data_IF_189703232008
#
_entry.id   IF_189703232008
#
_cell.length_a   1.000
_cell.length_b   1.000
_cell.length_c   1.000
_cell.angle_alpha   90.00
_cell.angle_beta   90.00
_cell.angle_gamma   90.00
#
_symmetry.space_group_name_H-M   'P 1'
#
loop_
_entity.id
_entity.type
_entity.pdbx_description
1 polymer ?
#
# COMPACT_ATOMS: atom_id res chain seq x y z
N UNK A 1 13.03 -46.82 -49.65
CA UNK A 1 12.20 -45.71 -49.45
C UNK A 1 12.89 -45.89 -48.00
N UNK A 2 13.56 -44.83 -47.74
CA UNK A 2 14.91 -45.10 -46.41
C UNK A 2 14.40 -44.81 -45.51
N UNK A 3 15.18 -45.92 -44.37
CA UNK A 3 14.93 -45.45 -42.89
C UNK A 3 15.30 -44.35 -42.15
N UNK A 4 15.91 -43.46 -43.25
CA UNK A 4 15.83 -42.02 -42.49
C UNK A 4 14.60 -41.44 -41.90
N UNK A 5 13.73 -41.43 -42.67
CA UNK A 5 12.44 -40.71 -41.49
C UNK A 5 11.93 -41.12 -40.42
N UNK A 6 12.01 -42.75 -40.25
CA UNK A 6 12.20 -43.59 -38.81
C UNK A 6 13.26 -43.34 -38.04
N UNK A 7 14.17 -42.67 -38.25
CA UNK A 7 15.61 -42.44 -38.05
C UNK A 7 15.31 -40.81 -37.15
N UNK A 8 14.99 -39.94 -38.12
CA UNK A 8 14.52 -38.39 -37.63
C UNK A 8 13.13 -38.35 -37.02
N UNK A 9 12.51 -39.18 -37.27
CA UNK A 9 11.47 -39.35 -36.19
C UNK A 9 11.64 -39.44 -34.33
N UNK A 10 12.78 -40.63 -34.98
CA UNK A 10 12.85 -40.69 -33.09
C UNK A 10 13.81 -40.34 -32.81
N UNK A 11 15.01 -39.51 -33.58
CA UNK A 11 15.75 -39.01 -32.43
C UNK A 11 14.86 -37.29 -32.36
N UNK A 12 13.35 -37.10 -33.00
CA UNK A 12 12.66 -35.79 -32.48
C UNK A 12 11.97 -36.32 -31.45
N UNK A 13 11.22 -36.96 -31.64
CA UNK A 13 10.59 -37.81 -29.74
C UNK A 13 11.78 -37.71 -29.17
N UNK A 14 12.85 -38.62 -28.85
CA UNK A 14 13.87 -39.09 -27.86
C UNK A 14 14.27 -37.03 -27.27
N UNK A 15 14.42 -36.18 -28.84
CA UNK A 15 14.78 -34.98 -28.02
C UNK A 15 13.71 -34.08 -27.41
N UNK A 16 12.61 -34.28 -27.39
CA UNK A 16 11.21 -34.06 -26.62
C UNK A 16 11.38 -34.92 -25.49
N UNK A 17 11.52 -35.62 -25.65
CA UNK A 17 11.20 -36.39 -23.65
C UNK A 17 12.30 -36.06 -23.13
N UNK A 18 13.60 -35.70 -23.48
CA UNK A 18 14.54 -35.15 -22.93
C UNK A 18 14.31 -33.41 -22.35
N UNK A 19 14.17 -32.86 -23.40
CA UNK A 19 13.70 -31.72 -22.97
C UNK A 19 12.60 -31.53 -21.82
N UNK A 20 11.43 -32.28 -21.97
CA UNK A 20 9.99 -32.33 -21.10
C UNK A 20 10.75 -33.07 -19.90
N UNK A 21 11.51 -33.69 -19.62
CA UNK A 21 12.18 -34.30 -18.38
C UNK A 21 13.17 -33.55 -17.52
N UNK A 22 13.72 -33.03 -18.56
CA UNK A 22 14.66 -32.06 -17.80
C UNK A 22 13.94 -31.13 -17.09
N UNK A 23 13.33 -30.07 -17.84
CA UNK A 23 12.13 -29.45 -17.22
C UNK A 23 11.45 -29.79 -16.32
N UNK A 24 10.68 -31.08 -16.11
CA UNK A 24 10.43 -31.36 -14.97
C UNK A 24 10.86 -31.39 -13.36
N UNK A 25 12.13 -32.40 -13.93
CA UNK A 25 13.53 -32.96 -13.30
C UNK A 25 13.60 -31.31 -12.31
N UNK A 26 14.23 -30.24 -13.03
CA UNK A 26 14.18 -29.12 -13.15
C UNK A 26 13.07 -28.10 -11.52
N UNK A 27 12.12 -28.84 -12.23
CA UNK A 27 10.92 -27.64 -11.37
C UNK A 27 10.80 -28.48 -9.76
N UNK A 28 11.06 -29.84 -10.04
CA UNK A 28 11.05 -30.62 -8.80
C UNK A 28 12.21 -30.36 -8.09
N UNK A 29 13.42 -30.18 -8.49
CA UNK A 29 15.02 -29.98 -7.79
C UNK A 29 14.69 -28.37 -7.67
N UNK A 30 14.71 -27.10 -8.48
CA UNK A 30 14.72 -25.82 -7.84
C UNK A 30 13.96 -25.34 -7.30
N UNK A 31 12.89 -25.75 -7.80
CA UNK A 31 11.33 -24.97 -6.53
C UNK A 31 11.22 -23.90 -7.32
N UNK A 32 11.98 -23.04 -8.38
CA UNK A 32 12.13 -21.86 -8.83
C UNK A 32 10.62 -20.99 -8.93
N UNK A 33 9.48 -21.54 -8.69
CA UNK A 33 7.49 -21.24 -8.52
C UNK A 33 7.32 -20.94 -7.25
N UNK A 34 8.15 -21.98 -6.12
CA UNK A 34 7.73 -22.21 -4.70
C UNK A 34 8.38 -20.83 -3.58
N UNK A 35 8.01 -20.10 -3.33
CA UNK A 35 9.14 -19.49 -2.21
C UNK A 35 8.45 -20.11 -1.20
N UNK A 36 9.57 -20.73 -0.48
CA UNK A 36 9.31 -21.91 1.01
C UNK A 36 10.22 -20.75 1.50
N UNK A 37 9.99 -19.87 2.14
CA UNK A 37 10.57 -19.45 3.55
C UNK A 37 11.44 -20.84 4.40
N UNK A 38 13.13 -20.93 4.79
CA UNK A 38 12.48 -22.15 5.36
C UNK A 38 12.59 -22.66 6.56
N UNK A 39 12.26 -23.10 7.28
CA UNK A 39 11.74 -23.66 8.53
C UNK A 39 12.56 -22.90 10.30
N UNK A 40 13.73 -22.65 9.63
CA UNK A 40 15.02 -22.51 10.47
C UNK A 40 15.98 -21.23 9.66
N UNK A 41 15.68 -20.00 10.11
CA UNK A 41 16.95 -19.15 9.36
C UNK A 41 18.05 -19.73 10.56
N UNK A 42 19.18 -19.46 9.26
CA UNK A 42 20.95 -19.38 9.77
C UNK A 42 21.35 -18.71 10.61
N UNK A 43 21.75 -18.55 11.97
CA UNK A 43 22.63 -17.77 13.00
C UNK A 43 22.14 -16.07 12.82
N UNK A 44 21.24 -15.87 13.60
CA UNK A 44 20.83 -13.96 13.73
C UNK A 44 21.92 -13.81 14.20
N UNK A 45 22.41 -12.57 13.71
CA UNK A 45 23.20 -11.44 13.61
C UNK A 45 22.65 -10.78 15.13
N UNK A 46 22.96 -10.54 16.34
CA UNK A 46 22.14 -10.09 17.74
C UNK A 46 22.00 -8.24 17.13
N UNK A 47 20.58 -8.14 16.92
CA UNK A 47 20.17 -6.66 16.28
C UNK A 47 19.29 -6.41 15.07
N UNK A 48 18.81 -7.54 14.78
CA UNK A 48 17.31 -7.50 14.17
C UNK A 48 16.41 -8.12 14.89
N UNK A 49 15.44 -7.15 15.99
CA UNK A 49 13.83 -8.37 15.79
C UNK A 49 13.41 -8.08 14.27
N UNK A 50 13.14 -9.23 13.86
CA UNK A 50 12.40 -9.67 13.81
C UNK A 50 11.27 -9.90 13.76
N UNK A 51 10.38 -8.72 14.26
CA UNK A 51 8.94 -8.80 14.65
C UNK A 51 8.10 -9.20 13.32
N UNK A 52 7.61 -10.41 13.35
CA UNK A 52 6.48 -10.39 12.02
C UNK A 52 5.29 -9.63 12.32
N UNK A 53 4.49 -10.24 10.88
CA UNK A 53 3.66 -9.43 10.32
C UNK A 53 2.33 -8.79 11.57
N UNK A 54 2.83 -7.46 12.29
CA UNK A 54 1.68 -6.77 12.47
C UNK A 54 0.87 -6.17 10.84
N UNK A 55 -0.49 -6.64 11.25
CA UNK A 55 -1.13 -6.33 10.12
C UNK A 55 -0.70 -4.41 10.15
N UNK A 56 -0.68 -3.91 9.26
CA UNK A 56 -0.90 -2.68 8.84
C UNK A 56 -1.52 -1.51 9.92
N UNK A 57 -1.06 -1.24 10.78
CA UNK A 57 -1.09 -0.33 12.09
C UNK A 57 -1.51 1.19 10.93
N UNK A 58 -2.04 1.98 10.83
CA UNK A 58 -2.40 2.96 10.38
C UNK A 58 -1.40 3.71 10.35
N UNK A 59 -0.18 3.63 9.34
CA UNK A 59 0.81 3.98 9.42
C UNK A 59 1.02 5.74 9.25
N UNK A 60 1.21 6.22 10.47
CA UNK A 60 1.34 7.77 11.03
C UNK A 60 1.64 8.59 9.77
N UNK A 61 1.10 9.84 9.28
CA UNK A 61 1.02 10.80 7.74
C UNK A 61 2.65 10.72 8.47
N UNK A 62 3.31 10.97 7.16
CA UNK A 62 4.79 11.78 6.82
C UNK A 62 5.19 12.88 7.51
N UNK A 63 4.18 13.83 7.75
CA UNK A 63 4.96 14.91 8.76
C UNK A 63 4.72 14.40 10.19
N UNK A 64 3.86 13.42 11.33
CA UNK A 64 4.39 13.26 11.78
C UNK A 64 5.24 12.48 12.83
N UNK A 65 5.49 11.53 11.01
CA UNK A 65 6.98 10.67 11.28
C UNK A 65 7.96 11.40 11.14
N UNK A 66 8.19 12.44 10.31
CA UNK A 66 9.17 13.38 10.52
C UNK A 66 9.48 13.99 11.49
N UNK A 67 8.88 14.36 11.91
CA UNK A 67 8.51 14.99 13.47
C UNK A 67 9.46 14.37 14.42
N UNK A 68 9.03 13.20 14.62
CA UNK A 68 9.48 12.41 15.55
C UNK A 68 10.85 11.81 14.92
N UNK A 69 11.12 11.78 14.05
CA UNK A 69 12.46 11.06 12.69
C UNK A 69 14.28 11.43 13.92
N UNK A 70 14.79 10.06 13.69
CA UNK A 70 16.30 10.13 14.41
C UNK A 70 16.59 10.47 13.09
N UNK A 71 18.09 11.51 12.90
CA UNK A 71 18.92 11.49 12.56
C UNK A 71 19.84 10.22 12.27
N UNK A 72 20.55 9.99 14.07
CA UNK A 72 21.07 8.97 13.63
C UNK A 72 21.13 7.38 13.36
N UNK A 73 19.56 7.29 13.68
CA UNK A 73 18.66 6.06 12.98
C UNK A 73 18.95 6.71 11.28
N UNK A 74 19.02 7.40 11.30
CA UNK A 74 18.36 7.24 9.23
C UNK A 74 20.06 7.42 8.80
N UNK A 75 21.70 7.61 9.33
CA UNK A 75 22.65 7.44 9.13
C UNK A 75 23.06 6.11 9.38
N UNK A 76 22.47 5.56 10.03
CA UNK A 76 22.86 4.17 10.21
C UNK A 76 22.13 3.57 8.99
N UNK A 77 20.57 3.41 8.90
CA UNK A 77 20.38 2.70 7.71
C UNK A 77 20.68 3.51 6.51
N UNK A 78 21.20 4.87 6.40
CA UNK A 78 22.05 4.67 4.81
C UNK A 78 22.66 4.33 4.65
N UNK A 79 23.49 3.20 6.24
CA UNK A 79 24.45 2.42 4.92
C UNK A 79 24.60 1.51 4.09
N UNK A 80 22.79 0.96 4.02
CA UNK A 80 22.41 0.57 2.99
C UNK A 80 22.40 1.08 1.51
N UNK A 81 22.81 2.55 1.36
CA UNK A 81 22.93 3.22 0.38
C UNK A 81 24.20 3.59 0.07
N UNK A 82 25.20 3.23 1.23
CA UNK A 82 26.54 3.69 1.28
C UNK A 82 27.12 3.00 -0.12
N UNK A 83 27.05 1.61 -0.42
CA UNK A 83 27.52 0.99 -1.81
C UNK A 83 27.26 1.60 -3.01
N UNK A 84 26.53 2.52 -3.08
CA UNK A 84 25.91 2.64 -4.14
C UNK A 84 26.07 4.23 -4.54
N UNK A 85 26.04 5.21 -3.20
CA UNK A 85 25.58 6.49 -3.23
C UNK A 85 26.95 6.94 -2.50
N UNK A 86 27.37 8.28 -2.52
CA UNK A 86 28.17 9.18 -1.74
C UNK A 86 27.44 10.20 -1.01
N UNK A 87 27.40 10.60 -0.37
CA UNK A 87 26.84 11.51 0.67
C UNK A 87 27.40 12.92 1.22
N UNK A 88 28.74 12.61 1.11
CA UNK A 88 29.74 13.70 1.74
C UNK A 88 29.59 15.10 0.24
N UNK A 89 30.04 16.88 1.13
CA UNK A 89 29.77 17.69 0.09
C UNK A 89 31.22 17.38 -1.04
N UNK A 90 30.73 17.55 -2.01
CA UNK A 90 31.69 17.40 -2.91
C UNK A 90 32.16 16.10 -3.32
N UNK A 91 31.49 14.82 -2.48
CA UNK A 91 31.63 13.42 -3.32
C UNK A 91 31.44 13.38 -4.64
N UNK A 92 31.78 11.91 -5.33
CA UNK A 92 32.13 11.62 -6.57
C UNK A 92 30.53 10.96 -6.93
N UNK A 93 30.23 10.73 -8.04
CA UNK A 93 29.23 10.05 -8.60
C UNK A 93 29.83 8.65 -8.66
N UNK A 94 28.89 7.58 -8.64
CA UNK A 94 29.34 6.22 -8.48
C UNK A 94 28.41 5.29 -9.02
N UNK A 95 28.15 4.05 -8.65
CA UNK A 95 26.53 3.39 -9.26
C UNK A 95 25.46 4.43 -9.18
N UNK A 96 25.18 5.69 -7.62
CA UNK A 96 24.69 5.91 -8.03
C UNK A 96 24.85 7.39 -7.93
N UNK A 97 24.26 8.71 -8.02
CA UNK A 97 24.47 10.24 -7.96
C UNK A 97 24.93 10.25 -6.33
N UNK A 98 25.89 11.42 -6.16
CA UNK A 98 26.16 12.06 -5.30
C UNK A 98 24.74 12.66 -4.43
N UNK A 99 24.24 11.99 -2.73
CA UNK A 99 23.11 12.54 -2.57
C UNK A 99 23.04 14.08 -1.83
N UNK A 100 24.27 14.74 -1.13
CA UNK A 100 24.21 15.67 -0.81
C UNK A 100 23.64 16.44 -0.79
N UNK A 101 23.03 17.50 -0.72
CA UNK A 101 21.95 18.49 -0.72
C UNK A 101 21.04 18.35 -1.58
N UNK A 102 20.71 16.88 -1.25
CA UNK A 102 19.90 16.24 -2.58
C UNK A 102 17.89 16.43 -2.44
N UNK A 103 17.81 17.30 -0.91
CA UNK A 103 16.09 17.53 -0.43
C UNK A 103 16.09 18.73 -1.06
N UNK A 104 14.50 18.86 -1.89
CA UNK A 104 14.27 20.32 -2.53
C UNK A 104 14.99 20.63 -3.68
N UNK A 105 16.15 19.37 -4.10
CA UNK A 105 16.95 19.48 -5.79
C UNK A 105 15.49 18.92 -6.53
N UNK A 106 15.97 19.29 -8.19
CA UNK A 106 14.91 18.69 -9.03
C UNK A 106 15.52 17.42 -9.30
N UNK A 107 14.34 16.26 -9.42
CA UNK A 107 14.34 14.90 -9.80
C UNK A 107 15.33 14.88 -11.01
N UNK A 108 16.16 13.59 -11.29
CA UNK A 108 16.69 13.78 -11.99
C UNK A 108 18.08 14.53 -12.73
N UNK A 109 18.25 15.68 -12.10
CA UNK A 109 18.77 16.46 -12.54
C UNK A 109 20.27 16.98 -11.98
N UNK A 110 21.29 17.94 -12.69
CA UNK A 110 22.51 18.29 -12.49
C UNK A 110 23.39 17.14 -12.04
N UNK A 111 24.11 17.06 -10.43
CA UNK A 111 25.10 15.97 -10.06
C UNK A 111 26.38 15.64 -11.22
N UNK A 112 26.86 16.70 -11.44
CA UNK A 112 28.16 16.74 -12.27
C UNK A 112 28.05 15.53 -13.56
N UNK A 113 26.80 15.51 -14.08
CA UNK A 113 26.78 14.77 -15.29
C UNK A 113 25.99 13.54 -15.25
N UNK A 114 25.27 13.33 -13.92
CA UNK A 114 25.20 11.97 -13.73
C UNK A 114 24.21 11.01 -15.01
N UNK A 115 24.29 10.24 -15.25
CA UNK A 115 23.55 9.66 -16.41
C UNK A 115 22.16 8.85 -15.72
N UNK A 116 21.23 9.83 -15.31
CA UNK A 116 20.24 8.91 -14.67
C UNK A 116 19.09 8.29 -15.57
N UNK A 117 18.09 7.26 -15.27
CA UNK A 117 17.50 6.70 -16.08
C UNK A 117 16.39 7.55 -16.49
N UNK A 118 15.80 7.32 -18.12
CA UNK A 118 14.90 7.49 -18.61
C UNK A 118 13.74 7.46 -18.06
N UNK A 119 13.33 6.50 -17.43
CA UNK A 119 12.12 6.43 -16.32
C UNK A 119 12.18 7.45 -15.51
N UNK A 120 13.28 8.26 -14.74
CA UNK A 120 13.43 8.59 -13.73
C UNK A 120 13.40 10.51 -13.72
N UNK A 121 14.05 10.78 -15.05
CA UNK A 121 14.13 11.92 -15.70
C UNK A 121 12.64 12.09 -16.26
N UNK A 122 11.84 11.61 -16.88
CA UNK A 122 10.55 11.77 -17.42
C UNK A 122 9.50 11.84 -16.20
N UNK A 123 9.70 11.60 -14.48
CA UNK A 123 8.92 11.90 -13.41
C UNK A 123 8.51 13.30 -13.45
N UNK A 124 9.90 13.88 -13.45
CA UNK A 124 9.94 15.76 -13.09
C UNK A 124 10.22 15.74 -11.64
N UNK A 125 9.60 16.88 -11.87
CA UNK A 125 9.70 17.69 -10.10
C UNK A 125 10.62 17.82 -9.17
N UNK A 126 10.64 17.85 -7.98
CA UNK A 126 11.47 17.79 -7.00
C UNK A 126 11.33 16.84 -6.10
N UNK A 127 12.46 16.31 -5.31
CA UNK A 127 12.71 15.60 -4.18
C UNK A 127 12.55 16.94 -2.91
N UNK A 128 11.02 16.48 -3.08
CA UNK A 128 10.91 17.29 -1.74
C UNK A 128 10.12 15.53 -0.59
N UNK A 129 9.98 16.19 0.88
CA UNK A 129 9.81 14.66 1.33
C UNK A 129 8.78 13.36 0.90
N UNK A 130 7.46 13.86 0.35
CA UNK A 130 6.53 13.07 -0.13
C UNK A 130 7.39 12.12 -1.27
N UNK A 131 7.89 13.24 -2.08
CA UNK A 131 8.19 12.48 -3.43
C UNK A 131 9.72 11.19 -2.84
N UNK A 132 10.30 11.88 -1.91
CA UNK A 132 11.16 10.90 -1.12
C UNK A 132 10.99 9.70 -0.50
N UNK A 133 9.66 10.31 0.03
CA UNK A 133 8.94 8.71 0.88
C UNK A 133 8.54 7.96 -0.17
N UNK A 134 7.52 8.37 -1.13
CA UNK A 134 7.37 7.38 -2.37
C UNK A 134 8.52 6.39 -2.96
N UNK A 135 9.58 7.49 -3.54
CA UNK A 135 10.94 6.68 -3.84
C UNK A 135 11.41 6.19 -2.79
N UNK A 136 11.72 6.11 -1.65
CA UNK A 136 12.22 5.31 -0.68
C UNK A 136 11.46 4.39 -0.52
N UNK A 137 10.17 3.86 -0.24
CA UNK A 137 8.85 2.91 -0.39
C UNK A 137 9.22 1.76 -1.72
N UNK A 138 8.65 2.07 -2.49
CA UNK A 138 9.17 1.63 -3.93
C UNK A 138 10.12 2.02 -5.02
N UNK A 139 10.95 2.08 -5.11
CA UNK A 139 11.73 2.90 -6.50
C UNK A 139 11.48 2.77 -7.62
N UNK A 140 10.89 1.14 -8.37
CA UNK A 140 10.73 0.80 -9.29
C UNK A 140 8.63 1.34 -9.35
N UNK A 141 8.09 1.17 -8.15
CA UNK A 141 6.89 1.59 -8.02
C UNK A 141 7.07 3.39 -8.55
N UNK A 142 7.75 3.86 -8.29
CA UNK A 142 8.00 5.26 -8.28
C UNK A 142 8.16 5.76 -9.61
N UNK A 143 9.29 4.49 -10.24
CA UNK A 143 9.68 4.95 -11.81
C UNK A 143 9.97 3.95 -12.29
N UNK A 144 8.88 3.17 -13.24
CA UNK A 144 9.49 2.22 -13.40
C UNK A 144 10.02 2.28 -14.45
N UNK A 145 11.25 1.22 -14.88
CA UNK A 145 12.12 1.18 -15.53
C UNK A 145 13.67 2.18 -15.19
N UNK A 146 13.56 2.51 -13.48
CA UNK A 146 14.60 2.83 -12.79
C UNK A 146 16.10 2.40 -12.96
N UNK A 147 16.96 3.09 -12.80
CA UNK A 147 18.65 1.86 -12.62
C UNK A 147 18.72 1.88 -11.78
N UNK A 148 17.86 2.63 -10.24
CA UNK A 148 18.15 2.16 -9.05
C UNK A 148 17.01 0.73 -8.40
N UNK A 149 17.82 -0.39 -8.38
CA UNK A 149 17.19 -1.67 -7.79
C UNK A 149 17.35 -1.88 -6.62
N UNK A 150 16.75 -0.87 -5.76
CA UNK A 150 16.61 -1.11 -4.17
C UNK A 150 15.20 -1.42 -4.33
N UNK A 151 15.39 -2.27 -3.05
CA UNK A 151 13.87 -2.70 -2.95
C UNK A 151 13.22 -2.08 -2.18
N UNK A 152 13.20 -0.99 -1.85
CA UNK A 152 12.48 -0.08 -0.66
C UNK A 152 12.36 -0.28 0.89
N UNK A 153 12.19 0.51 1.34
CA UNK A 153 12.23 0.48 2.87
C UNK A 153 10.38 0.73 3.03
N UNK A 154 10.09 -0.30 3.27
CA UNK A 154 8.01 -1.13 3.65
C UNK A 154 7.90 -0.07 5.10
N UNK A 155 8.94 0.15 6.06
CA UNK A 155 8.34 0.86 7.44
C UNK A 155 8.30 2.44 6.95
N UNK A 156 7.74 3.34 7.31
CA UNK A 156 7.42 4.24 7.50
C UNK A 156 8.19 5.19 8.20
N UNK A 157 8.53 4.67 9.65
CA UNK A 157 9.75 5.17 10.38
C UNK A 157 11.42 5.42 10.05
N UNK A 158 11.40 4.44 9.27
CA UNK A 158 12.81 4.10 8.64
C UNK A 158 12.80 4.89 7.69
N UNK A 159 11.91 5.37 6.66
CA UNK A 159 12.15 6.49 5.35
C UNK A 159 12.00 7.95 6.12
N UNK A 160 11.12 8.00 7.27
CA UNK A 160 11.22 9.55 7.82
C UNK A 160 12.89 9.63 8.43
N UNK A 161 13.26 8.69 9.02
CA UNK A 161 14.42 8.50 9.32
C UNK A 161 15.84 9.18 8.61
N UNK A 162 15.46 7.90 7.37
CA UNK A 162 17.08 8.45 6.58
C UNK A 162 16.35 10.07 5.65
N UNK A 163 15.07 10.14 5.53
CA UNK A 163 15.03 11.29 4.87
C UNK A 163 15.56 12.49 5.45
N UNK A 164 15.33 12.46 7.20
CA UNK A 164 15.88 13.67 7.87
C UNK A 164 17.61 13.08 8.11
N UNK A 165 17.97 12.30 8.26
CA UNK A 165 19.63 12.26 7.23
C UNK A 165 20.19 13.12 6.11
N UNK A 166 19.24 12.59 5.31
CA UNK A 166 19.26 13.19 4.10
C UNK A 166 19.27 14.89 3.79
N UNK A 167 18.45 15.21 4.24
CA UNK A 167 18.24 16.82 4.92
C UNK A 167 18.93 17.56 5.57
N UNK A 168 19.24 16.79 6.47
CA UNK A 168 20.90 17.15 7.71
C UNK A 168 22.16 17.49 6.89
N UNK A 169 22.65 16.51 5.37
CA UNK A 169 23.30 16.53 4.89
C UNK A 169 23.67 17.74 3.78
N UNK A 170 23.14 19.15 4.22
CA UNK A 170 23.48 20.08 3.42
C UNK A 170 21.77 20.65 2.86
N UNK A 171 21.14 20.75 3.16
CA UNK A 171 19.63 20.86 2.36
C UNK A 171 19.08 21.72 3.46
N UNK A 172 18.80 21.17 4.56
CA UNK A 172 18.32 21.80 5.75
C UNK A 172 17.00 22.68 5.44
N UNK A 173 16.50 22.27 4.59
CA UNK A 173 14.52 22.53 4.49
C UNK A 173 13.66 22.17 5.80
N UNK A 174 13.10 23.16 6.23
CA UNK A 174 12.08 23.38 7.18
C UNK A 174 11.39 22.17 7.28
N UNK A 175 11.27 21.27 7.88
CA UNK A 175 10.18 20.26 7.99
C UNK A 175 8.67 20.48 8.01
N UNK A 176 7.78 19.68 7.61
CA UNK A 176 6.88 20.31 7.45
C UNK A 176 6.01 20.06 8.93
N UNK A 177 4.88 20.78 9.15
CA UNK A 177 4.24 20.50 10.60
C UNK A 177 3.91 19.34 10.78
N UNK A 178 3.81 18.70 12.24
CA UNK A 178 3.21 17.13 12.66
C UNK A 178 1.63 18.16 11.79
N UNK A 179 0.83 17.24 11.40
CA UNK A 179 -0.36 16.94 11.37
C UNK A 179 -1.23 16.73 12.50
N UNK A 180 -2.02 17.30 12.75
CA UNK A 180 -3.27 16.15 13.76
C UNK A 180 -3.58 15.13 13.31
N UNK A 181 -3.08 14.26 13.83
CA UNK A 181 -3.06 12.51 14.24
C UNK A 181 -4.14 12.42 15.28
N UNK A 182 -5.55 12.19 14.98
CA UNK A 182 -6.25 11.92 16.18
C UNK A 182 -5.93 10.49 16.65
N UNK A 183 -5.80 10.99 18.46
CA UNK A 183 -5.07 10.07 18.64
C UNK A 183 -5.82 8.16 19.04
N UNK A 184 -5.48 7.49 18.86
CA UNK A 184 -5.93 5.92 18.35
C UNK A 184 -6.96 5.85 19.72
N UNK A 185 -8.12 6.12 19.41
CA UNK A 185 -9.37 6.20 20.63
C UNK A 185 -9.89 7.16 20.60
N UNK A 186 -9.70 8.53 20.12
CA UNK A 186 -10.47 10.37 19.99
C UNK A 186 -10.77 9.75 18.12
N UNK A 187 -11.91 9.38 17.81
CA UNK A 187 -11.95 9.26 16.45
C UNK A 187 -11.82 11.03 16.03
N UNK A 188 -11.22 11.42 14.91
CA UNK A 188 -11.45 12.56 14.08
C UNK A 188 -12.80 13.18 13.60
N UNK A 189 -13.33 14.25 14.32
CA UNK A 189 -13.72 15.11 14.08
C UNK A 189 -13.54 15.39 12.56
N UNK A 190 -14.05 14.32 11.51
CA UNK A 190 -13.54 14.57 10.13
C UNK A 190 -13.61 15.79 9.26
N UNK A 191 -12.38 16.37 8.98
CA UNK A 191 -12.41 17.54 7.90
C UNK A 191 -13.44 17.17 7.05
N UNK A 192 -15.08 17.31 7.34
CA UNK A 192 -16.12 16.90 6.37
C UNK A 192 -16.15 17.07 5.32
N UNK A 193 -15.50 15.97 4.08
CA UNK A 193 -15.74 16.27 2.87
C UNK A 193 -17.47 15.83 2.91
N UNK A 194 -17.90 17.62 2.31
CA UNK A 194 -19.60 17.41 2.68
C UNK A 194 -19.99 17.01 1.59
N UNK A 195 -20.63 15.92 1.61
CA UNK A 195 -21.06 14.74 0.57
C UNK A 195 -22.51 15.28 0.35
N UNK A 196 -22.80 15.43 -1.19
CA UNK A 196 -23.65 15.83 -1.47
C UNK A 196 -24.61 14.71 -2.38
N UNK A 197 -26.15 14.61 -1.82
CA UNK A 197 -27.01 13.66 -1.15
C UNK A 197 -27.86 13.14 -2.49
N UNK A 198 -27.49 14.26 -3.48
CA UNK A 198 -27.97 14.09 -4.57
C UNK A 198 -27.25 13.18 -5.41
N UNK A 199 -25.76 13.33 -5.25
CA UNK A 199 -25.14 12.50 -6.07
C UNK A 199 -24.96 10.92 -5.28
N UNK A 200 -25.08 10.90 -4.34
CA UNK A 200 -25.17 9.82 -3.26
C UNK A 200 -26.29 8.75 -3.61
N UNK A 201 -27.48 9.48 -3.80
CA UNK A 201 -28.64 8.92 -4.35
C UNK A 201 -28.13 7.64 -5.61
N UNK A 202 -27.38 8.61 -6.60
CA UNK A 202 -27.03 8.07 -7.89
C UNK A 202 -26.17 6.87 -7.55
N UNK A 203 -25.01 7.17 -6.69
CA UNK A 203 -24.31 6.11 -6.65
C UNK A 203 -24.86 5.00 -5.67
N UNK A 204 -26.15 4.82 -4.84
CA UNK A 204 -26.62 3.93 -4.12
C UNK A 204 -27.47 3.18 -4.58
N UNK A 205 -27.58 3.78 -6.00
CA UNK A 205 -28.00 2.37 -6.83
C UNK A 205 -27.34 1.34 -7.05
N UNK A 206 -26.37 0.88 -6.66
CA UNK A 206 -25.35 -0.31 -6.56
C UNK A 206 -25.90 -1.22 -5.42
N UNK A 207 -26.19 -0.33 -4.67
CA UNK A 207 -26.54 -1.27 -3.43
C UNK A 207 -27.91 -1.65 -3.34
N UNK A 208 -28.89 -1.00 -3.94
CA UNK A 208 -30.28 -1.49 -4.12
C UNK A 208 -30.26 -2.95 -4.72
N UNK A 209 -29.39 -3.49 -5.46
CA UNK A 209 -29.75 -5.11 -5.70
C UNK A 209 -29.69 -6.02 -4.83
N UNK A 210 -29.09 -5.05 -3.53
CA UNK A 210 -28.68 -6.05 -2.17
C UNK A 210 -29.97 -5.68 -1.19
N UNK A 211 -30.17 -4.18 -1.15
CA UNK A 211 -30.39 -3.68 0.01
C UNK A 211 -31.81 -2.86 -0.06
N UNK A 212 -33.41 -2.80 0.39
CA UNK A 212 -33.82 -1.53 0.33
C UNK A 212 -33.19 -0.48 1.29
N UNK A 213 -34.08 0.69 1.67
CA UNK A 213 -33.68 1.73 2.60
C UNK A 213 -35.22 2.87 2.64
N UNK A 214 -36.37 2.05 2.12
CA UNK A 214 -37.66 2.80 1.98
C UNK A 214 -37.90 2.02 4.01
N UNK A 215 -38.64 3.24 4.44
CA UNK A 215 -39.56 3.10 5.92
C UNK A 215 -40.26 1.80 5.18
N UNK A 216 -40.11 0.60 6.32
CA UNK A 216 -40.82 -0.64 6.52
C UNK A 216 -40.17 -1.38 5.47
N UNK A 217 -39.18 -1.00 4.67
CA UNK A 217 -39.06 -2.10 3.28
C UNK A 217 -38.24 -3.34 3.90
N UNK A 218 -38.93 -4.67 3.43
CA UNK A 218 -38.60 -6.21 3.31
C UNK A 218 -36.88 -6.29 3.72
N UNK A 219 -35.93 -6.69 3.96
CA UNK A 219 -34.70 -7.58 3.86
C UNK A 219 -34.67 -8.68 2.95
N UNK A 220 -33.59 -8.59 2.56
CA UNK A 220 -33.40 -9.33 1.40
C UNK A 220 -31.71 -10.31 1.23
N UNK A 221 -31.43 -10.07 0.11
CA UNK A 221 -29.45 -10.25 0.47
C UNK A 221 -29.21 -9.71 1.67
N UNK A 222 -29.81 -8.18 1.54
CA UNK A 222 -28.74 -7.51 2.91
C UNK A 222 -30.29 -6.72 3.17
N UNK A 223 -29.98 -6.31 4.30
CA UNK A 223 -30.93 -5.93 5.62
C UNK A 223 -31.53 -4.66 5.04
N UNK A 224 -32.58 -4.54 5.16
CA UNK A 224 -33.35 -2.78 5.26
C UNK A 224 -32.37 -1.49 5.81
N UNK A 225 -31.83 -0.84 4.79
CA UNK A 225 -31.11 0.31 5.79
C UNK A 225 -31.78 1.85 5.95
N UNK A 226 -32.64 1.41 5.99
CA UNK A 226 -33.67 3.01 6.17
C UNK A 226 -33.40 3.48 8.01
N UNK A 227 -32.90 4.50 8.33
CA UNK A 227 -32.69 5.10 9.13
C UNK A 227 -31.32 3.89 9.93
N UNK A 228 -30.32 3.35 9.07
CA UNK A 228 -29.25 3.04 9.93
C UNK A 228 -28.11 3.85 10.38
N UNK A 229 -28.05 5.11 10.29
CA UNK A 229 -27.33 6.39 10.73
C UNK A 229 -27.39 6.62 11.78
N UNK A 230 -26.74 6.11 12.57
CA UNK A 230 -26.40 6.35 14.17
C UNK A 230 -26.77 4.87 14.70
N UNK A 231 -27.08 3.89 14.20
CA UNK A 231 -27.83 2.89 14.48
C UNK A 231 -26.52 1.51 14.91
N UNK A 232 -27.00 0.70 15.88
CA UNK A 232 -26.09 -0.06 16.14
C UNK A 232 -25.57 -1.04 15.07
N UNK A 233 -24.30 -1.49 14.89
CA UNK A 233 -23.72 -2.12 14.12
C UNK A 233 -23.83 -3.37 13.95
N UNK A 234 -24.94 -4.02 13.27
CA UNK A 234 -25.46 -5.26 13.37
C UNK A 234 -26.55 -5.65 14.53
N UNK A 235 -27.39 -3.87 14.61
CA UNK A 235 -28.50 -3.92 15.56
C UNK A 235 -29.61 -4.81 14.88
N UNK A 236 -30.51 -4.96 15.56
CA UNK A 236 -31.69 -5.56 15.47
C UNK A 236 -32.33 -4.51 13.91
N UNK A 237 -32.49 -5.75 13.02
CA UNK A 237 -33.03 -5.45 11.76
C UNK A 237 -34.19 -6.20 10.85
N UNK A 238 -35.17 -6.44 11.86
CA UNK A 238 -36.67 -7.30 11.69
C UNK A 238 -35.79 -8.60 11.15
N UNK A 239 -35.07 -9.20 12.50
CA UNK A 239 -34.56 -10.99 12.28
C UNK A 239 -33.45 -11.27 11.44
N UNK A 240 -32.99 -9.79 10.64
CA UNK A 240 -31.72 -10.15 9.39
C UNK A 240 -30.67 -10.43 10.05
N UNK A 241 -30.25 -11.66 9.72
CA UNK A 241 -29.08 -12.65 9.99
C UNK A 241 -27.67 -12.35 9.67
N UNK A 242 -27.09 -11.29 10.30
CA UNK A 242 -25.41 -10.91 10.43
C UNK A 242 -24.96 -11.98 10.04
N UNK A 243 -23.61 -11.29 9.58
CA UNK A 243 -22.43 -12.39 10.12
C UNK A 243 -22.06 -12.45 10.97
N UNK A 244 -21.21 -13.32 12.25
CA UNK A 244 -20.51 -13.47 13.04
C UNK A 244 -19.38 -12.28 13.24
N UNK A 245 -18.45 -12.05 12.11
CA UNK A 245 -17.61 -10.88 11.84
C UNK A 245 -18.29 -9.84 11.62
N UNK A 246 -19.57 -9.50 11.53
CA UNK A 246 -20.02 -8.10 11.66
C UNK A 246 -20.66 -8.00 12.68
N UNK A 247 -21.16 -8.86 13.76
CA UNK A 247 -21.65 -8.65 14.99
C UNK A 247 -20.38 -8.62 16.08
N UNK A 248 -19.01 -9.11 15.82
CA UNK A 248 -17.72 -8.70 16.35
C UNK A 248 -17.31 -7.08 16.50
N UNK A 249 -17.76 -6.30 15.40
CA UNK A 249 -17.34 -5.07 15.26
C UNK A 249 -18.02 -4.29 16.23
N UNK A 250 -19.01 -4.52 16.81
CA UNK A 250 -19.49 -3.45 17.42
C UNK A 250 -19.90 -2.21 17.00
N UNK A 251 -20.07 -0.91 17.56
CA UNK A 251 -20.04 -0.01 17.69
C UNK A 251 -21.36 0.89 16.93
N UNK A 252 -21.25 1.91 16.39
CA UNK A 252 -22.36 2.38 15.81
C UNK A 252 -22.29 2.63 14.56
N UNK A 253 -22.98 3.22 13.56
CA UNK A 253 -23.12 3.71 12.19
C UNK A 253 -22.89 4.91 12.18
N UNK A 254 -21.92 5.78 12.49
CA UNK A 254 -21.30 7.35 12.14
C UNK A 254 -20.68 7.48 10.91
N UNK A 255 -19.99 8.99 10.23
CA UNK A 255 -19.40 8.81 9.23
C UNK A 255 -18.19 8.23 9.03
N UNK A 256 -17.18 8.07 9.93
CA UNK A 256 -16.35 7.24 10.35
C UNK A 256 -16.34 5.64 10.13
N UNK A 257 -17.71 5.07 10.57
CA UNK A 257 -17.45 3.58 10.46
C UNK A 257 -18.25 3.47 9.23
N UNK A 258 -19.03 4.05 8.63
CA UNK A 258 -19.54 4.14 7.45
C UNK A 258 -19.03 4.09 6.30
N UNK A 259 -17.81 5.34 6.17
CA UNK A 259 -16.43 5.30 5.19
C UNK A 259 -15.60 4.90 5.64
N UNK A 260 -15.12 3.74 6.12
CA UNK A 260 -14.51 2.14 6.82
C UNK A 260 -15.20 1.47 5.64
N UNK A 261 -16.42 0.96 6.28
CA UNK A 261 -17.32 -0.20 5.66
C UNK A 261 -17.76 -0.06 4.24
N UNK A 262 -17.64 1.45 3.74
CA UNK A 262 -17.90 1.68 1.92
C UNK A 262 -16.28 1.74 1.87
N UNK A 263 -15.52 1.66 2.21
CA UNK A 263 -13.75 1.74 1.42
C UNK A 263 -13.56 0.05 1.13
N UNK A 264 -14.30 -0.93 2.14
CA UNK A 264 -14.04 -2.16 2.08
C UNK A 264 -14.25 -3.04 3.21
N UNK A 265 -15.79 -3.60 2.83
CA UNK A 265 -16.46 -4.25 3.86
C UNK A 265 -15.63 -5.39 4.34
N UNK A 266 -14.97 -6.03 3.25
CA UNK A 266 -13.92 -6.98 3.59
C UNK A 266 -12.87 -6.98 4.45
N UNK A 267 -12.61 -5.73 4.45
CA UNK A 267 -11.32 -5.10 5.68
C UNK A 267 -11.92 -4.71 6.68
N UNK A 268 -13.12 -4.53 6.61
CA UNK A 268 -13.92 -3.75 7.51
C UNK A 268 -14.22 -4.76 8.64
N UNK A 269 -14.72 -5.66 8.31
CA UNK A 269 -15.20 -6.93 8.94
C UNK A 269 -14.91 -8.38 8.31
N UNK A 270 -13.65 -8.56 8.07
CA UNK A 270 -13.41 -9.96 7.68
C UNK A 270 -13.70 -11.21 8.06
N UNK A 271 -14.50 -11.48 6.94
CA UNK A 271 -15.46 -12.63 7.57
C UNK A 271 -17.33 -12.55 6.86
N UNK A 272 -17.45 -10.85 6.44
CA UNK A 272 -18.55 -10.65 6.26
C UNK A 272 -19.19 -11.25 4.77
N UNK A 273 -20.19 -11.47 5.10
CA UNK A 273 -21.55 -11.90 4.19
C UNK A 273 -21.68 -10.90 3.14
N UNK A 274 -21.15 -9.54 3.47
CA UNK A 274 -21.56 -8.68 2.30
C UNK A 274 -20.62 -8.43 1.77
N UNK A 275 -20.49 -8.84 0.06
CA UNK A 275 -19.34 -9.31 -0.67
C UNK A 275 -19.00 -7.85 -1.60
N UNK A 276 -19.78 -6.52 -1.18
CA UNK A 276 -19.33 -5.55 -2.29
C UNK A 276 -17.73 -4.92 -2.00
N UNK A 277 -17.30 -4.49 -3.28
CA UNK A 277 -15.67 -4.33 -3.20
C UNK A 277 -15.62 -3.08 -2.89
N UNK A 278 -16.31 -2.15 -2.43
CA UNK A 278 -16.18 -0.99 -2.16
C UNK A 278 -15.92 0.03 -2.76
N UNK A 279 -15.83 1.78 -2.49
CA UNK A 279 -15.70 2.73 -3.19
C UNK A 279 -14.10 3.44 -2.67
N UNK A 280 -13.35 3.19 -3.99
CA UNK A 280 -12.23 3.72 -3.16
C UNK A 280 -11.86 5.47 -3.44
N UNK A 281 -12.96 5.97 -3.82
CA UNK A 281 -13.21 7.90 -3.79
C UNK A 281 -13.93 8.02 -3.27
N UNK A 282 -13.07 8.90 -2.52
CA UNK A 282 -13.43 9.56 -0.81
C UNK A 282 -14.60 10.11 -1.18
N UNK A 283 -14.88 11.27 -2.27
CA UNK A 283 -16.04 12.09 -2.26
C UNK A 283 -17.15 11.36 -3.04
N UNK A 284 -17.30 10.06 -3.23
CA UNK A 284 -18.32 9.34 -3.65
C UNK A 284 -18.71 8.71 -2.50
N UNK A 285 -17.98 8.30 -1.32
CA UNK A 285 -18.57 7.56 0.33
C UNK A 285 -18.71 8.92 0.58
N UNK A 286 -18.39 9.76 1.25
CA UNK A 286 -19.08 11.07 1.38
C UNK A 286 -20.45 11.59 1.10
N UNK A 287 -20.57 11.23 -0.44
CA UNK A 287 -21.98 11.29 -1.21
C UNK A 287 -23.11 10.56 -0.44
N UNK A 288 -22.59 9.05 -0.25
CA UNK A 288 -23.62 7.79 -0.70
C UNK A 288 -23.75 8.66 1.47
N UNK A 289 -22.56 8.51 2.14
CA UNK A 289 -23.09 9.10 3.78
C UNK A 289 -24.10 10.07 3.75
N UNK A 290 -24.01 11.21 3.04
CA UNK A 290 -24.87 12.11 3.11
C UNK A 290 -26.29 11.86 2.70
N UNK A 291 -26.58 10.77 1.31
CA UNK A 291 -27.58 10.33 1.08
C UNK A 291 -28.56 9.42 2.47
N UNK A 292 -27.66 8.40 2.83
CA UNK A 292 -27.86 8.02 3.64
C UNK A 292 -28.52 8.71 5.14
N UNK A 293 -27.74 9.91 5.35
CA UNK A 293 -28.55 10.61 6.41
C UNK A 293 -30.22 11.34 6.19
N UNK A 294 -30.25 11.38 5.06
CA UNK A 294 -31.55 11.61 4.38
C UNK A 294 -32.29 10.59 5.07
N UNK A 295 -32.42 9.51 4.78
CA UNK A 295 -33.46 8.40 4.90
C UNK A 295 -33.62 8.12 6.57
N UNK A 296 -34.19 8.81 7.41
CA UNK A 296 -34.52 8.65 7.96
C UNK A 296 -35.97 8.08 9.26
#
# INVERSE_FOLDING_TARGET
MDDRFNTIAGWTLFGGIVALGLSSLSAHYFLADKEHRPETMGYAIEGVEEEGGAGAAAELPLPNLLAKADVKAGEALFAKCKACHTAEQGGANGIGPNLYGVVGEAVAAGRGGFAFSDALKAKGGKWDFESLDAWLKNPKAYADGTKMSFAGLPKGEDRANVIVYLNSLGSNLPLPAPVEVPAAGAAPAAVAVVGDAAKGEAIFAKCKACHTIDQGGANGIGPNLFAVYGEKVAGERGGFAFSDALKGKGGTWDDATLDAWLTSPAKFAQGTKMTFAGIADAQQRADVIAYMKTKK
#
